data_IF_825057306463
#
_entry.id   IF_825057306463
#
_cell.length_a   1.000
_cell.length_b   1.000
_cell.length_c   1.000
_cell.angle_alpha   90.00
_cell.angle_beta   90.00
_cell.angle_gamma   90.00
#
_symmetry.space_group_name_H-M   'P 1'
#
loop_
_entity.id
_entity.type
_entity.pdbx_description
1 polymer ?
#
# COMPACT_ATOMS: atom_id res chain seq x y z
N UNK A 1 40.54 5.96 -13.14
CA UNK A 1 40.49 4.56 -13.58
C UNK A 1 40.87 4.49 -15.10
N UNK A 2 40.04 4.91 -16.49
CA UNK A 2 40.61 4.71 -17.65
C UNK A 2 42.02 5.31 -18.13
N UNK A 3 41.90 6.81 -16.97
CA UNK A 3 43.26 7.50 -17.45
C UNK A 3 44.53 6.63 -16.86
N UNK A 4 44.48 6.46 -16.22
CA UNK A 4 45.22 5.52 -14.61
C UNK A 4 45.18 4.36 -15.55
N UNK A 5 44.52 3.47 -15.84
CA UNK A 5 44.93 2.23 -16.75
C UNK A 5 45.93 2.65 -17.56
N UNK A 6 45.66 3.43 -18.94
CA UNK A 6 46.33 3.86 -19.68
C UNK A 6 47.58 4.33 -19.44
N UNK A 7 47.98 4.64 -18.32
CA UNK A 7 49.44 5.43 -17.49
C UNK A 7 50.27 4.13 -17.61
N UNK A 8 49.34 3.06 -16.74
CA UNK A 8 50.32 2.04 -16.65
C UNK A 8 50.79 0.99 -18.03
N UNK A 9 49.48 1.00 -18.54
CA UNK A 9 49.75 0.42 -19.68
C UNK A 9 50.91 1.15 -20.93
N UNK A 10 51.10 2.32 -20.92
CA UNK A 10 51.82 3.39 -21.13
C UNK A 10 53.53 2.84 -20.60
N UNK A 11 53.66 3.18 -18.97
CA UNK A 11 54.92 2.31 -18.22
C UNK A 11 55.18 1.01 -18.35
N UNK A 12 54.27 0.12 -19.03
CA UNK A 12 54.77 -0.98 -19.18
C UNK A 12 55.23 -1.27 -20.62
N UNK A 13 54.96 -0.26 -21.73
CA UNK A 13 55.97 0.18 -22.61
C UNK A 13 54.91 -0.74 -23.96
N UNK A 14 53.95 -0.49 -23.32
CA UNK A 14 52.69 -1.24 -24.39
C UNK A 14 52.53 0.07 -25.70
N UNK A 15 53.52 -0.10 -26.85
CA UNK A 15 52.85 -0.06 -28.02
C UNK A 15 52.15 -0.09 -28.67
N UNK A 16 50.70 0.06 -29.10
CA UNK A 16 50.03 -0.05 -30.10
C UNK A 16 50.20 -0.06 -31.30
N UNK A 17 50.92 -0.82 -31.96
CA UNK A 17 51.61 -0.93 -33.40
C UNK A 17 50.16 -0.63 -34.59
N UNK A 18 50.64 0.45 -34.63
CA UNK A 18 49.53 1.02 -35.86
C UNK A 18 49.46 -0.26 -37.35
N UNK A 19 49.93 -1.18 -36.93
CA UNK A 19 49.82 -2.49 -38.21
C UNK A 19 48.65 -2.99 -38.18
N UNK A 20 47.86 -2.65 -39.12
CA UNK A 20 46.73 -3.48 -39.39
C UNK A 20 47.36 -4.80 -40.08
N UNK A 21 46.98 -5.56 -39.45
CA UNK A 21 46.85 -6.82 -40.35
C UNK A 21 47.35 -8.22 -39.83
N UNK A 22 47.80 -8.32 -38.52
CA UNK A 22 47.98 -9.89 -37.78
C UNK A 22 47.07 -9.70 -36.47
N UNK A 23 46.27 -10.82 -36.44
CA UNK A 23 45.16 -11.46 -35.27
C UNK A 23 46.43 -12.09 -34.76
N UNK A 24 47.74 -11.51 -33.96
CA UNK A 24 48.07 -12.44 -33.11
C UNK A 24 47.95 -11.45 -31.21
N UNK A 25 47.12 -12.81 -30.76
CA UNK A 25 46.57 -12.89 -29.91
C UNK A 25 48.05 -12.11 -28.65
N UNK A 26 48.01 -10.80 -28.12
CA UNK A 26 48.38 -10.27 -27.67
C UNK A 26 48.65 -10.58 -26.19
N UNK A 27 50.15 -11.46 -25.65
CA UNK A 27 50.18 -12.43 -24.53
C UNK A 27 50.68 -11.46 -23.26
N UNK A 28 49.78 -10.74 -23.02
CA UNK A 28 50.06 -9.97 -21.23
C UNK A 28 50.96 -10.58 -20.83
N UNK A 29 52.28 -9.93 -20.52
CA UNK A 29 52.72 -10.12 -19.26
C UNK A 29 52.38 -9.16 -18.33
N UNK A 30 52.10 -9.72 -16.81
CA UNK A 30 51.74 -9.25 -15.56
C UNK A 30 52.75 -8.97 -14.70
N UNK A 31 53.54 -8.42 -14.69
CA UNK A 31 54.50 -8.19 -13.24
C UNK A 31 54.04 -7.10 -12.40
N UNK A 32 54.71 -6.83 -11.07
CA UNK A 32 54.68 -6.09 -9.99
C UNK A 32 55.82 -6.33 -9.32
N UNK A 33 56.82 -4.83 -9.22
CA UNK A 33 58.37 -5.19 -9.05
C UNK A 33 58.89 -6.18 -9.26
N UNK A 34 59.31 -6.48 -11.03
CA UNK A 34 59.56 -7.25 -11.69
C UNK A 34 59.28 -8.44 -11.05
N UNK A 35 58.30 -8.92 -10.40
CA UNK A 35 57.89 -10.08 -10.28
C UNK A 35 57.25 -10.82 -11.24
N UNK A 36 57.21 -11.63 -11.92
CA UNK A 36 55.93 -12.06 -13.17
C UNK A 36 54.51 -12.73 -12.27
N UNK A 37 53.45 -12.66 -12.88
CA UNK A 37 52.31 -13.24 -12.20
C UNK A 37 51.03 -13.06 -13.13
N UNK A 38 50.51 -14.22 -12.60
CA UNK A 38 48.99 -14.44 -13.38
C UNK A 38 48.30 -13.38 -13.44
N UNK A 39 47.45 -13.51 -14.32
CA UNK A 39 46.21 -11.92 -14.56
C UNK A 39 45.28 -12.03 -13.53
N UNK A 40 45.03 -12.64 -12.63
CA UNK A 40 44.36 -13.43 -11.79
C UNK A 40 44.60 -12.89 -10.17
N UNK A 41 46.09 -12.84 -9.96
CA UNK A 41 46.62 -12.13 -8.74
C UNK A 41 46.96 -11.01 -9.36
N UNK A 42 47.31 -10.46 -10.12
CA UNK A 42 47.49 -9.05 -10.69
C UNK A 42 46.32 -8.11 -10.66
N UNK A 43 44.96 -8.68 -10.64
CA UNK A 43 43.56 -8.17 -10.68
C UNK A 43 43.55 -7.96 -9.08
N UNK A 44 43.74 -8.73 -7.83
CA UNK A 44 43.33 -9.27 -7.08
C UNK A 44 43.82 -8.38 -5.97
N UNK A 45 45.16 -7.86 -6.64
CA UNK A 45 46.27 -7.36 -5.86
C UNK A 45 45.89 -5.74 -6.64
N UNK A 46 45.53 -5.39 -7.21
CA UNK A 46 44.68 -4.20 -7.51
C UNK A 46 43.14 -3.96 -7.02
N UNK A 47 42.47 -4.67 -6.13
CA UNK A 47 41.38 -4.50 -5.95
C UNK A 47 40.15 -4.39 -7.45
N UNK A 48 40.77 -5.27 -8.60
CA UNK A 48 39.83 -5.01 -9.51
C UNK A 48 39.45 -6.63 -9.58
N UNK A 49 37.88 -6.73 -9.26
CA UNK A 49 37.18 -7.55 -9.34
C UNK A 49 36.75 -8.22 -10.98
N UNK A 50 36.64 -9.14 -11.05
CA UNK A 50 36.87 -9.43 -12.67
C UNK A 50 35.18 -9.38 -12.89
N UNK A 51 35.08 -7.88 -13.08
CA UNK A 51 33.43 -7.60 -13.69
C UNK A 51 33.33 -7.53 -15.32
N UNK A 52 32.65 -8.29 -15.81
CA UNK A 52 32.66 -8.01 -17.79
C UNK A 52 32.96 -6.41 -18.00
N UNK A 53 32.92 -5.78 -17.34
CA UNK A 53 33.05 -4.00 -17.19
C UNK A 53 34.12 -3.87 -17.25
N UNK A 54 34.83 -4.07 -16.72
CA UNK A 54 36.36 -3.84 -16.74
C UNK A 54 37.13 -4.96 -17.98
N UNK A 55 36.95 -5.88 -18.01
CA UNK A 55 37.45 -6.24 -19.46
C UNK A 55 37.35 -5.69 -20.33
N UNK A 56 35.90 -5.03 -20.31
CA UNK A 56 35.43 -4.23 -21.80
C UNK A 56 36.35 -3.17 -21.89
N UNK A 57 36.60 -2.48 -19.82
CA UNK A 57 37.43 -1.39 -20.29
C UNK A 57 38.87 -1.33 -20.42
N UNK A 58 39.63 -2.38 -20.06
CA UNK A 58 40.82 -3.32 -20.62
C UNK A 58 40.85 -2.82 -22.11
N UNK A 59 39.84 -3.68 -22.77
CA UNK A 59 39.97 -4.04 -24.27
C UNK A 59 39.83 -2.27 -24.93
N UNK A 60 39.21 -1.52 -24.73
CA UNK A 60 39.09 -0.19 -25.16
C UNK A 60 40.73 0.53 -24.78
N UNK A 61 41.07 0.27 -23.63
CA UNK A 61 42.31 0.87 -23.26
C UNK A 61 43.60 -0.18 -24.61
N UNK A 62 43.13 -0.93 -24.69
CA UNK A 62 44.55 -1.64 -25.04
C UNK A 62 44.62 -1.58 -26.83
N UNK A 63 42.96 -1.29 -27.39
CA UNK A 63 42.41 -0.40 -28.41
C UNK A 63 43.06 0.87 -28.29
N UNK A 64 43.79 1.29 -27.79
CA UNK A 64 44.45 2.95 -27.88
C UNK A 64 43.14 4.26 -27.86
N UNK A 65 42.11 3.95 -27.11
CA UNK A 65 41.09 4.41 -27.42
C UNK A 65 40.95 5.45 -26.23
N UNK A 66 40.50 6.78 -26.50
CA UNK A 66 40.84 7.41 -25.32
C UNK A 66 39.84 7.81 -24.33
N UNK A 67 38.37 7.05 -25.00
CA UNK A 67 36.94 6.63 -24.14
C UNK A 67 36.99 5.69 -24.21
N UNK A 68 36.26 4.99 -23.15
CA UNK A 68 35.51 3.70 -23.13
C UNK A 68 34.12 3.78 -23.87
N UNK A 69 33.85 2.91 -24.78
CA UNK A 69 32.36 3.10 -25.17
C UNK A 69 31.55 3.50 -24.22
N UNK A 70 30.57 4.36 -24.97
CA UNK A 70 29.44 5.16 -23.36
C UNK A 70 28.38 3.79 -23.83
N UNK A 71 28.37 3.20 -22.26
CA UNK A 71 27.47 2.26 -22.16
C UNK A 71 25.87 2.84 -22.46
N UNK A 72 25.27 2.83 -23.27
CA UNK A 72 24.30 3.12 -24.36
C UNK A 72 23.21 2.32 -23.35
N UNK A 73 22.78 1.68 -22.55
CA UNK A 73 21.97 1.29 -21.54
C UNK A 73 21.83 2.63 -20.36
N UNK A 74 22.73 3.41 -20.31
CA UNK A 74 22.34 4.69 -19.61
C UNK A 74 22.54 6.02 -19.80
N UNK A 75 22.37 5.69 -21.59
CA UNK A 75 22.08 7.09 -22.49
C UNK A 75 20.76 7.12 -23.02
N UNK A 76 20.01 6.18 -23.36
CA UNK A 76 19.40 6.29 -23.77
C UNK A 76 17.36 5.20 -23.49
N UNK A 77 16.93 6.30 -22.43
CA UNK A 77 15.44 5.83 -22.17
C UNK A 77 14.17 6.20 -23.64
N UNK A 78 14.72 4.72 -24.62
CA UNK A 78 13.20 4.73 -25.49
C UNK A 78 11.99 5.09 -25.39
N UNK A 79 11.77 6.01 -25.30
CA UNK A 79 10.44 6.48 -25.19
C UNK A 79 10.32 5.06 -26.63
N UNK A 80 9.03 4.69 -25.65
CA UNK A 80 8.20 3.09 -26.80
C UNK A 80 9.16 2.08 -26.67
N UNK A 81 9.30 1.76 -25.57
CA UNK A 81 9.31 0.23 -24.72
C UNK A 81 7.87 -0.24 -25.34
N UNK A 82 7.48 -1.48 -26.23
CA UNK A 82 6.66 -2.06 -26.30
C UNK A 82 6.80 -2.90 -24.73
N UNK A 83 5.31 -2.52 -23.71
CA UNK A 83 4.58 -3.45 -22.69
C UNK A 83 4.84 -4.44 -23.06
N UNK A 84 6.03 -5.25 -22.03
CA UNK A 84 5.69 -6.64 -22.00
C UNK A 84 4.20 -7.22 -21.74
N UNK A 85 3.93 -8.50 -22.18
CA UNK A 85 2.74 -9.17 -21.72
C UNK A 85 2.08 -9.45 -20.43
N UNK A 86 3.47 -9.41 -19.60
CA UNK A 86 2.97 -9.56 -18.34
C UNK A 86 2.54 -8.41 -17.47
N UNK A 87 3.38 -6.95 -18.33
CA UNK A 87 2.95 -5.45 -17.58
C UNK A 87 1.49 -5.40 -17.76
N UNK A 88 0.75 -5.86 -19.36
CA UNK A 88 -0.45 -5.83 -19.06
C UNK A 88 -1.44 -6.77 -18.26
N UNK A 89 -0.98 -7.68 -18.25
CA UNK A 89 -1.75 -8.97 -17.24
C UNK A 89 -1.96 -8.70 -15.95
N UNK A 90 -0.50 -7.47 -15.12
CA UNK A 90 -0.82 -6.65 -13.97
C UNK A 90 -1.76 -5.70 -13.94
N UNK A 91 -1.71 -4.65 -15.18
CA UNK A 91 -2.58 -3.46 -15.15
C UNK A 91 -3.90 -4.23 -15.63
N UNK A 92 -4.04 -5.27 -16.19
CA UNK A 92 -5.70 -5.56 -16.23
C UNK A 92 -6.37 -6.18 -14.75
N UNK A 93 -5.08 -7.18 -14.18
CA UNK A 93 -5.93 -7.03 -12.69
C UNK A 93 -5.85 -5.90 -11.57
N UNK A 94 -4.86 -4.85 -11.44
CA UNK A 94 -4.71 -3.75 -10.75
C UNK A 94 -6.22 -2.89 -11.46
N UNK A 95 -6.42 -3.11 -12.87
CA UNK A 95 -7.95 -2.19 -13.24
C UNK A 95 -9.30 -3.10 -12.85
N UNK A 96 -9.19 -4.46 -12.51
CA UNK A 96 -10.43 -5.21 -12.21
C UNK A 96 -10.61 -4.85 -10.64
N UNK A 97 -9.32 -5.17 -9.60
CA UNK A 97 -9.33 -4.67 -8.55
C UNK A 97 -9.72 -3.36 -8.50
N UNK A 98 -9.58 -1.98 -9.24
CA UNK A 98 -9.95 -0.51 -8.70
C UNK A 98 -11.68 -0.70 -9.12
N UNK A 99 -12.01 -1.00 -10.06
CA UNK A 99 -13.04 -1.10 -10.51
C UNK A 99 -14.02 -2.04 -9.66
N UNK A 100 -13.84 -3.05 -9.03
CA UNK A 100 -14.61 -3.64 -8.38
C UNK A 100 -14.92 -3.94 -7.15
N UNK A 101 -13.66 -3.53 -6.31
CA UNK A 101 -13.34 -3.64 -4.95
C UNK A 101 -12.91 -2.59 -4.15
N UNK A 102 -12.40 -1.39 -4.98
CA UNK A 102 -11.94 -0.33 -4.79
C UNK A 102 -13.82 0.65 -4.38
N UNK A 103 -13.78 0.84 -2.99
CA UNK A 103 -14.89 1.91 -2.86
C UNK A 103 -14.20 3.35 -2.73
N UNK A 104 -15.06 4.34 -2.97
CA UNK A 104 -14.69 5.68 -2.82
C UNK A 104 -15.06 5.65 -1.39
N UNK A 105 -14.80 6.67 -0.41
CA UNK A 105 -14.89 6.53 0.82
C UNK A 105 -15.60 8.45 0.92
N UNK A 106 -16.50 8.09 1.50
CA UNK A 106 -17.40 10.00 1.99
C UNK A 106 -16.17 10.84 2.32
N UNK A 107 -15.24 10.17 2.83
CA UNK A 107 -14.16 11.57 3.60
C UNK A 107 -13.31 12.14 2.77
N UNK A 108 -13.00 12.36 1.20
CA UNK A 108 -12.27 12.92 0.45
C UNK A 108 -13.09 14.26 0.30
N UNK A 109 -14.04 14.11 0.64
CA UNK A 109 -14.74 16.07 0.50
C UNK A 109 -14.36 16.29 2.15
N UNK A 110 -14.35 15.45 3.00
CA UNK A 110 -13.85 16.36 4.03
C UNK A 110 -12.07 16.48 4.33
N UNK A 111 -11.75 17.82 4.22
CA UNK A 111 -10.38 17.84 4.60
C UNK A 111 -10.53 18.34 6.29
N UNK A 112 -11.07 17.16 6.81
CA UNK A 112 -11.08 16.55 8.31
C UNK A 112 -9.44 16.99 8.96
N UNK A 113 -9.32 18.40 9.13
CA UNK A 113 -8.41 19.13 10.02
C UNK A 113 -8.12 18.64 11.64
N UNK A 114 -9.05 17.13 11.66
CA UNK A 114 -9.29 17.08 13.08
C UNK A 114 -8.94 15.64 13.65
N UNK A 115 -8.02 15.25 13.02
CA UNK A 115 -6.95 14.33 14.13
C UNK A 115 -5.64 15.10 14.25
N UNK A 116 -5.32 14.59 15.83
CA UNK A 116 -4.30 15.13 16.51
C UNK A 116 -2.62 14.63 15.83
N UNK A 117 -1.56 15.84 16.12
CA UNK A 117 -0.79 15.64 15.32
C UNK A 117 0.35 14.32 16.25
N UNK A 118 -0.36 13.87 17.74
CA UNK A 118 0.73 13.18 17.94
C UNK A 118 0.45 11.63 18.08
N UNK A 119 -0.41 11.12 17.35
CA UNK A 119 -0.52 9.88 16.82
C UNK A 119 -0.03 9.65 15.06
N UNK A 120 0.99 11.00 15.01
CA UNK A 120 1.14 10.89 13.74
C UNK A 120 2.59 10.27 12.97
N UNK A 121 3.53 10.30 13.92
CA UNK A 121 4.90 9.69 13.98
C UNK A 121 5.05 8.27 13.45
N UNK A 122 4.16 7.76 14.37
CA UNK A 122 4.48 5.69 14.12
C UNK A 122 3.58 5.65 12.70
N UNK A 123 2.62 6.36 12.17
CA UNK A 123 2.15 5.72 11.03
C UNK A 123 2.57 6.01 9.87
N UNK A 124 3.82 7.62 10.11
CA UNK A 124 4.21 8.56 8.73
C UNK A 124 5.07 7.42 8.25
N UNK A 125 5.94 6.37 8.93
CA UNK A 125 6.59 5.54 8.99
C UNK A 125 6.20 4.44 7.91
N UNK A 126 5.31 4.08 7.78
CA UNK A 126 4.66 3.07 6.58
C UNK A 126 4.22 3.46 5.52
N UNK A 127 3.89 4.95 5.46
CA UNK A 127 3.63 5.85 4.10
C UNK A 127 4.27 6.84 3.45
N UNK A 128 5.00 6.89 4.48
CA UNK A 128 6.07 8.09 3.60
C UNK A 128 7.27 7.50 2.81
N UNK A 129 6.92 6.39 2.72
CA UNK A 129 8.02 5.43 1.24
C UNK A 129 7.37 5.66 0.34
N UNK A 130 6.16 6.02 0.11
CA UNK A 130 4.89 6.42 -1.16
C UNK A 130 4.90 7.25 -1.18
N UNK A 131 5.76 8.44 -0.69
CA UNK A 131 5.12 9.65 -0.85
C UNK A 131 6.17 11.10 -1.61
N UNK A 132 6.94 10.25 -2.01
CA UNK A 132 8.65 11.33 -2.18
C UNK A 132 8.29 11.55 -3.67
N UNK A 133 7.70 10.84 -5.07
CA UNK A 133 7.79 11.77 -6.14
C UNK A 133 6.15 11.29 -6.59
N UNK A 134 6.41 12.98 -7.65
CA UNK A 134 4.99 13.27 -8.27
C UNK A 134 4.01 13.17 -7.73
N UNK A 135 4.07 14.90 -7.79
CA UNK A 135 2.45 15.89 -8.15
C UNK A 135 2.67 16.14 -9.35
N UNK A 136 1.79 15.75 -10.53
CA UNK A 136 1.82 16.46 -12.15
C UNK A 136 1.08 17.72 -11.67
N UNK A 137 2.27 18.92 -11.48
CA UNK A 137 1.45 19.85 -12.28
C UNK A 137 0.67 19.78 -13.37
N UNK A 138 -0.80 19.62 -14.04
CA UNK A 138 -1.43 19.51 -14.76
C UNK A 138 -3.21 19.83 -14.42
N UNK A 139 -3.02 21.37 -14.87
CA UNK A 139 -4.49 22.27 -15.15
C UNK A 139 -4.82 21.71 -16.41
N UNK A 140 -5.16 20.13 -16.27
CA UNK A 140 -5.61 19.87 -17.89
C UNK A 140 -7.31 19.01 -17.28
N UNK A 141 -8.34 19.62 -17.93
CA UNK A 141 -9.32 19.34 -17.69
C UNK A 141 -9.86 17.44 -18.44
N UNK A 142 -8.98 16.75 -19.11
CA UNK A 142 -9.93 15.76 -19.62
C UNK A 142 -9.53 14.40 -18.75
N UNK A 143 -9.07 14.46 -17.54
CA UNK A 143 -8.94 13.76 -16.66
C UNK A 143 -9.76 13.27 -15.45
N UNK A 144 -10.98 13.73 -15.88
CA UNK A 144 -12.15 13.45 -14.56
C UNK A 144 -12.47 11.93 -13.90
N UNK A 145 -11.66 11.11 -14.63
CA UNK A 145 -12.27 9.74 -14.13
C UNK A 145 -11.37 9.03 -12.98
N UNK A 146 -9.81 9.80 -12.58
CA UNK A 146 -9.32 9.11 -11.24
C UNK A 146 -9.70 9.39 -10.20
N UNK A 147 -10.85 9.26 -9.82
CA UNK A 147 -10.91 9.38 -8.43
C UNK A 147 -10.43 8.59 -7.26
N UNK A 148 -9.77 9.00 -6.27
CA UNK A 148 -9.00 8.10 -5.12
C UNK A 148 -9.98 6.89 -4.57
N UNK A 149 -9.80 5.94 -4.80
CA UNK A 149 -10.50 4.57 -4.17
C UNK A 149 -9.60 4.43 -2.93
N UNK A 150 -9.96 3.72 -2.09
CA UNK A 150 -9.53 3.00 -1.16
C UNK A 150 -9.94 1.42 -1.44
N UNK A 151 -9.27 0.79 -1.35
CA UNK A 151 -9.22 -1.05 -1.24
C UNK A 151 -9.02 -1.11 0.31
N UNK A 152 -9.78 -2.52 0.54
CA UNK A 152 -9.69 -2.96 2.01
C UNK A 152 -8.82 -2.90 2.46
N UNK A 153 -8.81 -3.00 4.26
CA UNK A 153 -7.11 -2.69 4.81
C UNK A 153 -6.18 -3.87 4.67
N UNK A 154 -4.90 -3.95 3.77
CA UNK A 154 -4.13 -4.63 3.38
C UNK A 154 -3.13 -4.28 3.01
N UNK A 155 -2.19 -4.64 2.53
CA UNK A 155 -0.61 -4.09 1.89
C UNK A 155 -0.52 -4.54 0.27
N UNK A 156 -0.13 -3.80 -0.12
CA UNK A 156 0.45 -4.01 -1.53
C UNK A 156 1.21 -5.49 -2.09
N UNK A 157 1.60 -5.79 -0.83
CA UNK A 157 2.43 -7.14 -0.93
C UNK A 157 1.27 -8.23 -0.62
N UNK A 158 0.45 -8.18 -0.14
CA UNK A 158 -0.73 -9.07 -0.11
C UNK A 158 -1.63 -9.30 -1.08
N UNK A 159 -2.07 -8.18 -2.11
CA UNK A 159 -2.45 -7.83 -3.15
C UNK A 159 -1.58 -8.61 -4.39
N UNK A 160 -0.10 -8.86 -4.23
CA UNK A 160 0.48 -8.95 -4.92
C UNK A 160 0.48 -10.95 -4.79
N UNK A 161 -0.05 -11.23 -3.36
CA UNK A 161 0.20 -12.77 -3.46
C UNK A 161 -1.16 -13.10 -3.69
N UNK A 162 -2.22 -12.42 -3.71
CA UNK A 162 -3.45 -12.86 -4.37
C UNK A 162 -3.36 -12.79 -5.82
N UNK A 163 -2.50 -12.00 -6.40
CA UNK A 163 -1.94 -11.82 -7.93
C UNK A 163 -1.59 -13.20 -8.13
N UNK A 164 -0.05 -13.71 -7.74
CA UNK A 164 0.10 -14.86 -7.87
C UNK A 164 -0.72 -16.38 -7.37
N UNK A 165 -1.47 -16.31 -6.69
CA UNK A 165 -2.03 -17.04 -6.13
C UNK A 165 -3.13 -17.18 -7.58
N UNK A 166 -3.73 -15.74 -8.78
CA UNK A 166 -5.08 -16.45 -9.55
C UNK A 166 -4.08 -17.26 -10.81
N UNK A 167 -3.09 -17.67 -10.62
CA UNK A 167 -2.13 -18.70 -11.58
C UNK A 167 -1.24 -17.49 -12.47
N UNK A 168 -1.08 -16.55 -11.90
CA UNK A 168 -0.04 -15.66 -12.39
C UNK A 168 1.00 -15.57 -12.20
N UNK A 169 2.27 -16.76 -11.97
CA UNK A 169 3.07 -17.13 -11.71
C UNK A 169 4.48 -16.45 -12.05
N UNK A 170 4.21 -15.79 -12.98
CA UNK A 170 5.66 -14.98 -13.95
C UNK A 170 5.85 -13.79 -13.44
N UNK A 171 5.23 -12.97 -12.92
CA UNK A 171 5.29 -11.41 -12.52
C UNK A 171 6.37 -11.63 -11.37
N UNK A 172 7.72 -10.60 -11.12
CA UNK A 172 7.83 -10.56 -9.94
C UNK A 172 7.20 -8.93 -9.23
N UNK A 173 7.52 -8.89 -7.52
CA UNK A 173 6.68 -7.71 -7.09
C UNK A 173 7.53 -6.43 -7.24
N UNK A 174 8.55 -6.14 -7.91
CA UNK A 174 9.10 -5.12 -8.47
C UNK A 174 8.18 -4.85 -9.71
N UNK A 175 7.84 -5.29 -10.55
CA UNK A 175 7.21 -5.09 -12.09
C UNK A 175 5.67 -4.63 -11.45
N UNK A 176 5.63 -5.42 -10.53
CA UNK A 176 4.03 -5.11 -10.25
C UNK A 176 3.90 -3.76 -9.27
N UNK A 177 4.89 -3.57 -8.74
CA UNK A 177 4.84 -2.37 -7.71
C UNK A 177 5.14 -0.84 -8.70
N UNK A 178 5.89 -1.29 -9.89
CA UNK A 178 6.29 -0.29 -10.86
C UNK A 178 4.74 0.22 -11.13
N UNK A 179 4.00 -0.99 -12.04
CA UNK A 179 3.27 -0.70 -12.29
C UNK A 179 1.96 -0.19 -11.72
N UNK A 180 1.95 -0.57 -10.52
CA UNK A 180 1.03 0.11 -9.62
C UNK A 180 1.62 1.93 -9.18
N UNK A 181 2.54 1.99 -8.91
CA UNK A 181 2.80 3.21 -8.65
C UNK A 181 2.86 4.50 -10.18
N UNK A 182 2.76 3.37 -11.58
CA UNK A 182 3.28 4.33 -12.53
C UNK A 182 1.43 4.79 -12.75
N UNK A 183 0.79 3.72 -12.82
CA UNK A 183 -1.26 3.92 -13.38
C UNK A 183 -1.94 3.77 -12.10
N UNK A 184 -1.82 3.42 -10.99
CA UNK A 184 -2.57 3.25 -9.65
C UNK A 184 -2.20 3.74 -8.41
N UNK A 185 -1.27 4.97 -8.28
CA UNK A 185 -0.62 5.68 -7.86
C UNK A 185 -2.31 6.38 -6.94
N UNK A 186 -3.12 6.45 -7.51
CA UNK A 186 -4.95 7.04 -6.75
C UNK A 186 -5.45 5.51 -5.90
N UNK A 187 -5.30 4.63 -6.19
CA UNK A 187 -5.30 3.65 -5.17
C UNK A 187 -5.01 3.61 -3.87
N UNK A 188 -5.55 3.80 -2.83
CA UNK A 188 -5.20 3.46 -1.17
C UNK A 188 -5.32 2.76 -0.58
N UNK A 189 -4.94 2.26 0.85
CA UNK A 189 -5.70 1.02 1.41
C UNK A 189 -6.47 2.08 2.48
N UNK A 190 -7.26 1.11 2.92
CA UNK A 190 -8.18 1.98 4.14
C UNK A 190 -7.26 1.89 5.21
N UNK A 191 -7.42 3.07 6.17
CA UNK A 191 -6.55 2.76 7.46
C UNK A 191 -7.15 1.44 8.16
N UNK A 192 -6.25 0.66 8.96
CA UNK A 192 -6.97 -0.41 10.06
C UNK A 192 -7.63 0.51 10.77
N UNK A 193 -9.01 0.20 10.60
CA UNK A 193 -9.61 0.43 12.05
C UNK A 193 -10.57 1.79 12.46
N UNK A 194 -11.76 1.49 11.69
CA UNK A 194 -13.22 2.17 11.94
C UNK A 194 -14.09 1.77 12.67
N UNK A 195 -13.96 0.48 13.58
CA UNK A 195 -14.63 -0.41 13.69
C UNK A 195 -13.51 -1.13 15.15
N UNK A 196 -14.37 -0.85 16.63
CA UNK A 196 -14.25 -1.98 17.53
C UNK A 196 -13.81 -3.00 17.16
N UNK A 197 -12.67 -3.59 18.04
CA UNK A 197 -11.76 -5.06 17.54
C UNK A 197 -12.59 -6.17 18.37
N UNK A 198 -13.60 -6.93 17.98
CA UNK A 198 -13.87 -8.31 18.34
C UNK A 198 -12.99 -8.91 19.37
N UNK A 199 -13.58 -8.67 20.66
CA UNK A 199 -12.86 -9.01 21.84
C UNK A 199 -12.91 -10.48 21.42
N UNK A 200 -13.23 -11.44 21.67
CA UNK A 200 -13.32 -12.59 21.15
C UNK A 200 -12.32 -13.05 20.15
N UNK A 201 -12.30 -12.44 18.76
CA UNK A 201 -10.96 -12.48 18.17
C UNK A 201 -9.93 -12.19 18.76
N UNK A 202 -9.92 -11.08 19.49
CA UNK A 202 -8.25 -10.83 20.47
C UNK A 202 -7.83 -12.07 21.40
N UNK A 203 -9.21 -12.35 22.19
CA UNK A 203 -8.74 -13.58 22.91
C UNK A 203 -8.15 -14.86 22.38
N UNK A 204 -8.73 -15.13 21.35
CA UNK A 204 -8.49 -16.11 20.93
C UNK A 204 -6.98 -16.05 19.81
N UNK A 205 -6.84 -15.15 19.76
CA UNK A 205 -5.22 -14.25 19.12
C UNK A 205 -4.22 -15.02 19.90
N UNK A 206 -4.53 -14.21 21.42
CA UNK A 206 -4.10 -14.32 22.88
C UNK A 206 -3.36 -15.91 22.87
N UNK A 207 -4.69 -16.44 23.21
CA UNK A 207 -4.45 -18.03 23.37
C UNK A 207 -3.52 -18.48 22.88
N UNK A 208 -3.47 -18.34 21.28
CA UNK A 208 -2.78 -19.26 20.40
C UNK A 208 -1.29 -18.63 20.60
N UNK A 209 -1.07 -17.79 20.97
CA UNK A 209 0.38 -16.79 21.34
C UNK A 209 0.76 -17.95 22.49
N UNK A 210 0.10 -17.65 23.85
CA UNK A 210 0.37 -18.19 25.17
C UNK A 210 0.25 -19.79 24.73
N UNK A 211 -0.26 -20.51 23.92
CA UNK A 211 0.19 -21.92 24.23
C UNK A 211 0.53 -22.71 23.19
N UNK A 212 1.75 -21.33 22.38
CA UNK A 212 3.02 -21.85 21.73
C UNK A 212 3.66 -23.23 21.95
N UNK A 213 3.81 -23.23 23.24
CA UNK A 213 4.51 -24.54 24.01
C UNK A 213 3.96 -26.11 23.89
N UNK A 214 2.23 -26.19 23.72
CA UNK A 214 1.49 -26.93 23.44
C UNK A 214 0.86 -26.95 22.05
N UNK A 215 1.69 -27.58 20.50
CA UNK A 215 0.76 -27.82 19.67
C UNK A 215 -0.37 -28.01 19.63
N UNK A 216 -0.46 -29.63 20.74
CA UNK A 216 -2.30 -30.04 20.57
C UNK A 216 -3.13 -28.79 20.83
N UNK A 217 -2.99 -28.21 21.90
CA UNK A 217 -3.77 -27.01 22.33
C UNK A 217 -3.84 -26.43 21.73
N UNK A 218 -3.03 -25.20 21.26
CA UNK A 218 -2.40 -24.65 19.76
C UNK A 218 -3.57 -24.63 18.60
N UNK A 219 -3.97 -26.30 18.33
CA UNK A 219 -4.57 -25.85 16.87
C UNK A 219 -5.65 -25.93 17.52
N UNK A 220 -5.90 -26.38 18.26
CA UNK A 220 -7.90 -26.77 19.10
C UNK A 220 -8.39 -25.38 19.04
N UNK A 221 -7.33 -24.35 19.73
CA UNK A 221 -7.73 -22.75 19.76
C UNK A 221 -7.82 -22.44 18.63
N UNK A 222 -7.35 -23.05 17.30
CA UNK A 222 -6.93 -22.17 16.16
C UNK A 222 -8.44 -23.28 15.30
N UNK A 223 -8.57 -24.12 15.59
CA UNK A 223 -9.85 -24.49 14.88
C UNK A 223 -11.28 -23.59 15.52
N UNK A 224 -11.14 -23.13 16.89
CA UNK A 224 -12.37 -22.85 17.84
C UNK A 224 -12.15 -21.19 17.11
N UNK A 225 -11.01 -20.43 16.69
CA UNK A 225 -10.85 -19.35 16.03
C UNK A 225 -11.32 -19.08 14.52
N UNK A 226 -11.10 -20.24 13.59
CA UNK A 226 -11.68 -20.31 12.19
C UNK A 226 -12.88 -20.40 12.23
N UNK A 227 -13.49 -20.96 13.43
CA UNK A 227 -15.27 -21.47 13.73
C UNK A 227 -15.63 -20.21 14.24
N UNK A 228 -15.13 -19.48 14.75
CA UNK A 228 -15.74 -18.07 15.45
C UNK A 228 -15.62 -16.77 14.31
N UNK A 229 -14.19 -17.00 13.07
CA UNK A 229 -14.65 -16.23 11.81
C UNK A 229 -15.65 -16.52 11.33
N UNK A 230 -15.81 -17.85 10.86
CA UNK A 230 -16.46 -18.61 9.91
C UNK A 230 -18.42 -17.91 10.02
N UNK A 231 -18.83 -18.25 11.44
CA UNK A 231 -19.60 -17.78 12.23
C UNK A 231 -19.96 -16.01 11.89
N UNK A 232 -18.98 -15.17 12.43
CA UNK A 232 -19.01 -13.80 12.00
C UNK A 232 -19.38 -13.34 10.33
N UNK A 233 -18.82 -13.92 9.41
CA UNK A 233 -18.43 -14.34 8.16
C UNK A 233 -19.99 -14.77 7.76
N UNK A 234 -20.60 -15.69 8.30
CA UNK A 234 -22.19 -16.37 7.86
C UNK A 234 -23.34 -14.77 8.31
N UNK A 235 -22.87 -14.12 9.58
CA UNK A 235 -24.15 -13.03 9.89
C UNK A 235 -23.94 -12.01 8.88
N UNK A 236 -22.44 -11.70 8.62
CA UNK A 236 -22.02 -10.58 7.64
C UNK A 236 -22.93 -10.85 6.61
N UNK A 237 -22.75 -12.20 6.45
CA UNK A 237 -23.71 -12.40 4.71
C UNK A 237 -24.92 -12.52 4.99
N UNK A 238 -25.60 -12.52 5.74
CA UNK A 238 -26.81 -12.46 6.09
C UNK A 238 -27.78 -11.17 6.27
N UNK A 239 -26.54 -10.13 6.55
CA UNK A 239 -26.89 -8.92 6.87
C UNK A 239 -26.58 -8.10 5.32
N UNK A 240 -25.58 -8.19 4.69
CA UNK A 240 -26.08 -7.67 3.65
C UNK A 240 -26.33 -8.14 2.55
N UNK A 241 -26.82 -9.63 2.55
CA UNK A 241 -28.48 -9.86 1.79
C UNK A 241 -29.82 -9.28 2.50
N UNK A 242 -30.15 -8.99 3.27
CA UNK A 242 -31.20 -8.52 3.92
C UNK A 242 -30.73 -7.12 3.84
N UNK A 243 -30.20 -6.12 3.77
CA UNK A 243 -29.52 -5.04 3.40
C UNK A 243 -29.47 -4.78 2.03
N UNK A 244 -28.89 -5.57 0.92
CA UNK A 244 -29.40 -5.30 -0.53
C UNK A 244 -30.89 -5.51 -0.45
N UNK A 245 -31.66 -6.34 -0.01
CA UNK A 245 -33.34 -6.47 -0.24
C UNK A 245 -33.59 -5.04 -0.04
N UNK A 246 -33.02 -4.57 1.38
CA UNK A 246 -33.97 -3.24 2.09
C UNK A 246 -33.84 -2.24 1.08
N UNK A 247 -32.74 -2.39 0.39
CA UNK A 247 -32.25 -1.06 -0.30
C UNK A 247 -32.96 -1.49 -1.59
N UNK A 248 -33.46 -2.50 -1.93
CA UNK A 248 -34.13 -2.30 -3.61
C UNK A 248 -35.69 -1.36 -3.99
N UNK A 249 -35.70 -0.79 -2.70
CA UNK A 249 -36.87 0.51 -2.83
C UNK A 249 -38.20 -0.42 -2.26
N UNK A 250 -39.03 1.04 -2.08
CA UNK A 250 -39.94 0.97 -1.69
C UNK A 250 -41.12 -0.03 -1.66
N UNK A 251 -41.40 -0.81 -2.76
CA UNK A 251 -41.86 -2.51 -2.92
C UNK A 251 -40.93 -3.57 -2.04
N UNK A 252 -39.97 -2.89 -1.90
CA UNK A 252 -39.71 -3.93 -0.72
C UNK A 252 -40.46 -4.85 0.47
N UNK A 253 -40.24 -5.79 0.52
CA UNK A 253 -41.20 -6.18 1.95
C UNK A 253 -39.89 -6.52 3.18
N UNK A 254 -38.61 -6.15 2.74
CA UNK A 254 -37.90 -6.19 3.72
C UNK A 254 -37.14 -5.14 4.38
N UNK A 255 -37.16 -4.80 5.87
CA UNK A 255 -36.47 -3.67 5.90
C UNK A 255 -35.60 -4.47 7.11
N UNK A 256 -34.05 -3.78 6.70
CA UNK A 256 -32.48 -3.62 7.59
C UNK A 256 -32.31 -2.32 8.42
N UNK A 257 -32.01 -2.57 9.77
CA UNK A 257 -32.13 -1.80 10.74
C UNK A 257 -30.74 -2.24 11.31
N UNK A 258 -30.05 -0.97 11.13
CA UNK A 258 -28.88 -0.75 12.14
C UNK A 258 -29.34 0.13 13.42
N UNK A 259 -29.01 -0.04 14.98
CA UNK A 259 -28.93 0.80 16.05
C UNK A 259 -27.67 0.86 16.63
N UNK A 260 -27.37 2.26 16.89
CA UNK A 260 -25.70 2.16 17.78
C UNK A 260 -26.36 3.50 18.62
N UNK A 261 -25.63 3.34 20.07
CA UNK A 261 -25.84 4.48 20.80
C UNK A 261 -24.98 4.80 21.72
N UNK A 262 -24.43 6.29 21.30
CA UNK A 262 -22.97 6.62 21.57
C UNK A 262 -22.95 6.93 23.65
N UNK A 263 -22.19 6.59 23.90
CA UNK A 263 -22.22 6.24 25.58
C UNK A 263 -22.30 7.93 25.68
N UNK A 264 -23.07 8.20 26.81
CA UNK A 264 -23.79 9.87 27.34
C UNK A 264 -22.27 10.61 27.52
N UNK A 265 -21.30 10.11 27.96
CA UNK A 265 -19.66 10.69 28.44
C UNK A 265 -19.53 11.20 27.25
N UNK A 266 -19.41 10.74 26.07
CA UNK A 266 -18.73 10.94 25.11
C UNK A 266 -19.71 12.62 23.69
N UNK A 267 -20.63 12.45 24.29
CA UNK A 267 -21.52 13.12 23.26
C UNK A 267 -21.54 14.44 24.61
N UNK A 268 -21.13 15.31 24.70
CA UNK A 268 -21.45 16.95 25.58
C UNK A 268 -21.62 18.03 23.63
N UNK A 269 -22.79 19.04 23.82
CA UNK A 269 -23.15 19.61 23.00
C UNK A 269 -23.16 21.15 23.85
N UNK A 270 -22.18 22.42 22.69
CA UNK A 270 -22.23 21.88 21.67
C UNK A 270 -21.25 21.57 20.88
N UNK A 271 -20.98 21.04 20.22
CA UNK A 271 -19.66 20.13 19.09
C UNK A 271 -19.11 21.52 18.30
N UNK A 272 -19.03 22.76 18.87
CA UNK A 272 -18.15 23.73 17.90
C UNK A 272 -16.71 23.33 18.23
N UNK A 273 -15.95 23.74 17.27
CA UNK A 273 -14.39 23.98 17.34
C UNK A 273 -13.33 24.99 18.27
N UNK A 274 -14.86 26.21 18.82
CA UNK A 274 -14.31 26.86 19.98
C UNK A 274 -14.24 26.31 21.03
N UNK A 275 -14.81 25.17 21.22
CA UNK A 275 -14.99 24.76 22.87
C UNK A 275 -13.63 23.26 22.70
N UNK A 276 -12.48 23.54 21.63
CA UNK A 276 -11.93 22.56 22.29
C UNK A 276 -10.54 23.20 22.71
N UNK A 277 -10.84 24.42 22.80
CA UNK A 277 -9.68 25.44 23.72
C UNK A 277 -9.57 25.14 25.40
N UNK A 278 -8.82 24.76 25.98
CA UNK A 278 -8.75 24.64 27.41
C UNK A 278 -9.12 25.76 28.18
N UNK A 279 -9.50 26.72 27.37
CA UNK A 279 -10.23 28.10 28.09
C UNK A 279 -11.66 27.41 28.55
N UNK A 280 -12.53 26.37 27.58
CA UNK A 280 -13.64 25.97 28.01
C UNK A 280 -13.44 24.76 28.29
N UNK A 281 -12.49 24.16 29.40
CA UNK A 281 -12.51 22.70 29.82
C UNK A 281 -13.02 22.81 31.02
N UNK A 282 -13.34 24.01 32.08
CA UNK A 282 -14.18 24.32 33.33
C UNK A 282 -15.78 24.59 32.54
N UNK A 283 -16.15 24.45 31.02
CA UNK A 283 -17.30 25.05 30.80
C UNK A 283 -18.03 23.88 30.51
N UNK A 284 -19.29 23.62 32.06
CA UNK A 284 -20.17 22.82 31.88
C UNK A 284 -21.12 22.33 30.66
N UNK A 285 -20.70 21.36 29.85
CA UNK A 285 -21.65 21.31 28.37
C UNK A 285 -22.59 20.42 28.97
N UNK A 286 -23.84 20.22 28.26
CA UNK A 286 -25.11 19.53 28.45
C UNK A 286 -24.76 18.35 27.99
N UNK A 287 -24.87 16.79 28.50
CA UNK A 287 -24.65 16.20 27.82
C UNK A 287 -26.06 15.44 27.13
N UNK A 288 -25.84 14.91 26.09
CA UNK A 288 -27.29 14.06 25.21
C UNK A 288 -26.75 12.45 25.20
N UNK A 289 -28.18 11.63 25.09
CA UNK A 289 -27.53 10.45 24.85
C UNK A 289 -28.08 10.70 23.61
N UNK A 290 -27.28 9.89 22.72
CA UNK A 290 -27.53 9.97 20.95
C UNK A 290 -28.02 8.22 20.30
N UNK A 291 -28.60 8.06 19.87
CA UNK A 291 -29.08 6.50 19.45
C UNK A 291 -29.13 6.77 17.98
N UNK A 292 -28.72 6.42 17.36
CA UNK A 292 -28.91 6.49 15.94
C UNK A 292 -29.55 5.55 15.43
N UNK A 293 -30.44 5.44 14.30
CA UNK A 293 -30.47 4.29 13.66
C UNK A 293 -30.85 4.84 12.46
N UNK A 294 -29.80 3.91 11.34
CA UNK A 294 -29.85 3.84 9.99
C UNK A 294 -30.81 2.49 9.06
N UNK A 295 -32.21 2.51 9.14
CA UNK A 295 -32.79 2.19 7.87
C UNK A 295 -32.26 2.07 6.77
N UNK A 296 -31.72 0.83 6.02
CA UNK A 296 -30.96 0.80 5.05
C UNK A 296 -32.17 1.11 3.53
N UNK A 297 -32.14 2.07 3.01
CA UNK A 297 -32.88 2.31 1.74
C UNK A 297 -33.64 3.42 2.15
N UNK A 298 -33.97 4.14 3.03
CA UNK A 298 -34.89 4.92 3.68
C UNK A 298 -34.31 6.25 3.67
N UNK A 299 -33.51 5.86 5.36
CA UNK A 299 -33.25 6.75 6.26
C UNK A 299 -32.04 7.01 7.08
N UNK A 300 -31.62 8.02 8.01
CA UNK A 300 -30.86 7.57 8.81
C UNK A 300 -31.57 8.68 9.79
N UNK A 301 -31.63 8.33 11.22
CA UNK A 301 -32.14 9.05 12.13
C UNK A 301 -31.91 9.00 13.17
N UNK A 302 -31.88 10.22 14.03
CA UNK A 302 -30.95 10.34 14.84
C UNK A 302 -31.72 10.58 16.38
N UNK A 303 -31.85 10.16 17.34
CA UNK A 303 -32.72 10.36 18.59
C UNK A 303 -31.74 10.80 19.57
N UNK A 304 -31.92 12.54 19.94
CA UNK A 304 -31.54 12.65 21.18
C UNK A 304 -32.50 12.68 22.54
N UNK A 305 -31.73 12.21 23.45
CA UNK A 305 -32.62 12.20 24.77
C UNK A 305 -31.46 13.19 26.14
N UNK A 306 -32.27 13.80 26.85
CA UNK A 306 -31.36 14.71 28.16
C UNK A 306 -30.57 13.66 28.71
N UNK A 307 -29.71 13.80 29.43
CA UNK A 307 -28.45 12.99 30.08
C UNK A 307 -29.18 12.34 31.13
N UNK A 308 -30.31 13.23 31.82
CA UNK A 308 -31.04 12.59 33.08
C UNK A 308 -32.07 11.27 33.00
N UNK A 309 -32.33 11.25 31.60
CA UNK A 309 -32.95 9.99 30.83
C UNK A 309 -32.28 8.89 31.20
N UNK A 310 -33.23 7.44 32.25
CA UNK A 310 -32.46 6.39 32.31
C UNK A 310 -32.30 5.87 31.14
N UNK A 311 -31.64 5.90 30.18
CA UNK A 311 -31.11 4.82 29.02
C UNK A 311 -31.20 2.68 29.42
N UNK A 312 -32.30 1.90 29.48
CA UNK A 312 -31.76 0.45 29.59
C UNK A 312 -32.33 -0.08 28.65
N UNK A 313 -31.75 -1.12 28.52
CA UNK A 313 -32.72 -2.29 27.31
C UNK A 313 -34.20 -1.90 27.13
N UNK A 314 -35.06 -1.42 27.35
CA UNK A 314 -36.06 -1.26 27.69
C UNK A 314 -36.25 -0.04 27.09
N UNK A 315 -36.02 0.58 27.09
CA UNK A 315 -35.94 2.33 26.07
C UNK A 315 -36.74 2.06 24.66
N UNK A 316 -37.74 2.89 24.41
CA UNK A 316 -38.50 3.03 23.14
C UNK A 316 -38.41 4.13 22.94
N UNK A 317 -38.21 4.46 21.56
CA UNK A 317 -38.52 5.55 20.61
C UNK A 317 -39.51 5.35 20.11
N UNK A 318 -40.26 6.34 19.69
CA UNK A 318 -41.55 5.80 18.80
C UNK A 318 -41.15 7.17 17.96
N UNK A 319 -41.22 6.80 16.95
CA UNK A 319 -41.07 7.98 15.57
C UNK A 319 -42.29 7.89 14.59
N UNK A 320 -43.29 8.17 14.64
CA UNK A 320 -44.87 8.32 13.56
C UNK A 320 -44.61 9.45 12.82
N UNK A 321 -43.61 8.49 11.72
CA UNK A 321 -43.50 9.33 10.31
C UNK A 321 -44.83 9.43 9.63
N UNK A 322 -45.58 10.37 9.60
CA UNK A 322 -46.76 10.78 8.80
C UNK A 322 -46.05 10.41 7.38
N UNK A 323 -47.39 10.19 6.84
CA UNK A 323 -47.13 9.14 5.17
C UNK A 323 -46.83 10.33 3.93
N UNK A 324 -45.38 11.09 3.96
CA UNK A 324 -45.26 11.52 3.07
C UNK A 324 -43.68 10.47 2.04
N UNK A 325 -44.76 9.79 0.98
CA UNK A 325 -43.77 8.87 0.07
C UNK A 325 -42.45 9.53 0.35
N UNK A 326 -41.33 8.71 0.66
CA UNK A 326 -39.71 8.93 0.61
C UNK A 326 -39.55 8.40 -0.71
N UNK A 327 -39.27 9.70 -1.54
CA UNK A 327 -38.34 9.13 -2.89
C UNK A 327 -36.88 9.25 -3.10
#
# INVERSE_FOLDING_TARGET
VFTQLRDLAIQQNFKADDQEGSDKAFKLHFALQDVPMCRGAFARLHLMGVSPRLTSLQKNVMQGKRLPDVDVRYLKKSKGKQRSSKSGEVFSYLQSLYESVAETLPENDNTREDFDDSDKEEVKQSNDIILLHSKPDSSDPLTQEDRVRYLPPGSMFETYKQYLALKNTYCCFTTFVAIWRDHFSHMLFRQSQQHAVCAVCTQHKLLIKCLSHNLKAQNKQRCLYERHLAAQYEDRQLYWRVRGRSRSGPDSQTLSLIIDSVDQQKCSWPRARAFKSKQFDAFQRPRLHVTACLAHGYSALIFLSHSDVSQCGSTTVEEILGGGVFR
#
